data_IF_479810407110
#
_entry.id   IF_479810407110
#
_cell.length_a   1.000
_cell.length_b   1.000
_cell.length_c   1.000
_cell.angle_alpha   90.00
_cell.angle_beta   90.00
_cell.angle_gamma   90.00
#
_symmetry.space_group_name_H-M   'P 1'
#
loop_
_entity.id
_entity.type
_entity.pdbx_description
1 polymer ?
#
# COMPACT_ATOMS: atom_id res chain seq x y z
N UNK A 1 -28.91 -58.66 9.61
CA UNK A 1 -28.48 -57.66 8.24
C UNK A 1 -28.30 -56.24 8.72
N UNK A 2 -28.99 -55.83 9.81
CA UNK A 2 -28.96 -54.77 10.63
C UNK A 2 -27.81 -53.52 11.19
N UNK A 3 -26.95 -54.27 11.58
CA UNK A 3 -25.57 -54.27 12.14
C UNK A 3 -24.30 -53.24 11.27
N UNK A 4 -24.80 -53.66 10.53
CA UNK A 4 -23.56 -53.05 9.28
C UNK A 4 -23.99 -51.75 8.85
N UNK A 5 -25.29 -51.33 8.36
CA UNK A 5 -25.48 -50.09 8.46
C UNK A 5 -25.58 -48.73 9.38
N UNK A 6 -25.87 -49.41 10.77
CA UNK A 6 -25.22 -48.58 11.82
C UNK A 6 -23.68 -47.89 11.61
N UNK A 7 -22.88 -48.97 11.54
CA UNK A 7 -21.66 -48.85 11.43
C UNK A 7 -21.05 -47.51 10.50
N UNK A 8 -21.72 -48.29 9.10
CA UNK A 8 -21.75 -47.23 7.98
C UNK A 8 -22.15 -45.74 8.50
N UNK A 9 -23.09 -45.37 9.15
CA UNK A 9 -23.81 -44.14 9.10
C UNK A 9 -22.64 -43.37 10.31
N UNK A 10 -22.54 -44.12 11.03
CA UNK A 10 -21.35 -43.51 12.80
C UNK A 10 -19.80 -43.07 11.90
N UNK A 11 -19.69 -43.82 10.61
CA UNK A 11 -18.60 -43.63 10.35
C UNK A 11 -18.39 -42.36 9.30
N UNK A 12 -19.69 -42.20 8.68
CA UNK A 12 -20.17 -40.51 7.93
C UNK A 12 -20.21 -40.03 8.86
N UNK A 13 -20.98 -39.92 10.22
CA UNK A 13 -21.10 -38.39 11.06
C UNK A 13 -19.66 -38.16 11.84
N UNK A 14 -18.38 -39.25 12.31
CA UNK A 14 -17.17 -38.93 12.61
C UNK A 14 -16.78 -38.47 11.50
N UNK A 15 -16.60 -38.99 10.42
CA UNK A 15 -16.12 -38.14 9.14
C UNK A 15 -16.17 -36.41 9.04
N UNK A 16 -17.32 -36.46 8.94
CA UNK A 16 -18.26 -35.03 8.89
C UNK A 16 -18.16 -34.35 10.04
N UNK A 17 -17.93 -34.38 10.97
CA UNK A 17 -17.51 -34.04 12.33
C UNK A 17 -16.48 -33.59 12.42
N UNK A 18 -15.28 -34.86 11.81
CA UNK A 18 -13.81 -34.37 11.49
C UNK A 18 -13.54 -33.04 10.40
N UNK A 19 -13.89 -33.33 9.52
CA UNK A 19 -14.08 -31.99 8.43
C UNK A 19 -14.47 -30.67 9.10
N UNK A 20 -15.46 -30.91 9.67
CA UNK A 20 -16.25 -29.38 10.25
C UNK A 20 -15.41 -28.84 11.35
N UNK A 21 -14.68 -29.92 12.61
CA UNK A 21 -13.84 -29.38 13.05
C UNK A 21 -12.41 -29.04 12.54
N UNK A 22 -12.08 -29.34 11.23
CA UNK A 22 -10.59 -29.13 10.88
C UNK A 22 -11.14 -27.84 10.44
N UNK A 23 -12.08 -27.30 9.58
CA UNK A 23 -12.51 -26.06 8.97
C UNK A 23 -12.56 -25.07 9.83
N UNK A 24 -13.22 -25.42 11.09
CA UNK A 24 -13.36 -24.86 12.24
C UNK A 24 -11.69 -23.96 12.64
N UNK A 25 -10.81 -24.58 12.60
CA UNK A 25 -9.30 -24.27 12.78
C UNK A 25 -8.53 -23.53 12.10
N UNK A 26 -9.40 -23.66 10.62
CA UNK A 26 -9.00 -22.94 9.52
C UNK A 26 -9.17 -21.42 9.73
N UNK A 27 -10.28 -21.33 9.96
CA UNK A 27 -11.27 -19.84 9.99
C UNK A 27 -10.26 -19.06 11.01
N UNK A 28 -10.04 -19.54 12.08
CA UNK A 28 -9.31 -18.71 13.15
C UNK A 28 -7.73 -18.04 12.43
N UNK A 29 -6.93 -18.46 11.33
CA UNK A 29 -6.18 -17.94 10.98
C UNK A 29 -5.92 -16.57 10.15
N UNK A 30 -7.53 -16.20 9.48
CA UNK A 30 -7.21 -14.74 8.85
C UNK A 30 -8.26 -13.31 9.95
N UNK A 31 -7.08 -12.75 10.35
CA UNK A 31 -7.27 -11.65 11.02
C UNK A 31 -7.39 -10.36 10.15
N UNK A 32 -8.39 -9.90 9.26
CA UNK A 32 -8.12 -8.71 8.56
C UNK A 32 -7.05 -7.70 9.40
N UNK A 33 -5.89 -7.07 8.82
CA UNK A 33 -5.23 -6.23 9.22
C UNK A 33 -6.07 -4.72 9.42
N UNK A 34 -7.07 -4.76 9.05
CA UNK A 34 -7.82 -3.12 9.61
C UNK A 34 -8.99 -3.68 10.04
N UNK A 35 -9.23 -4.64 10.91
CA UNK A 35 -10.08 -5.04 11.76
C UNK A 35 -10.32 -4.50 12.79
N UNK A 36 -11.13 -5.19 13.73
CA UNK A 36 -10.81 -4.06 15.52
C UNK A 36 -9.95 -4.63 16.22
N UNK A 37 -8.94 -5.14 15.70
CA UNK A 37 -7.85 -5.67 16.30
C UNK A 37 -7.13 -4.60 17.19
N UNK A 38 -6.73 -4.62 18.33
CA UNK A 38 -5.90 -3.60 19.03
C UNK A 38 -4.25 -3.35 18.70
N UNK A 39 -4.28 -2.41 18.65
CA UNK A 39 -2.54 -1.96 17.95
C UNK A 39 -1.99 -2.49 19.46
N UNK A 40 -0.54 -2.19 19.10
CA UNK A 40 0.31 -1.95 20.15
C UNK A 40 0.22 -0.76 20.57
N UNK A 41 -0.12 -0.82 21.88
CA UNK A 41 -0.31 0.70 22.93
C UNK A 41 -2.22 0.80 22.53
N UNK A 42 -3.14 -0.28 21.95
CA UNK A 42 -4.22 0.16 22.71
C UNK A 42 -4.69 1.16 21.04
N UNK A 43 -6.29 0.61 21.22
CA UNK A 43 -7.01 1.19 19.74
C UNK A 43 -6.62 0.16 18.30
N UNK A 44 -7.73 0.87 17.30
CA UNK A 44 -7.36 -0.08 16.05
C UNK A 44 -6.55 0.42 15.48
N UNK A 45 -5.63 -0.34 14.67
CA UNK A 45 -5.05 0.19 13.21
C UNK A 45 -5.15 1.76 12.30
N UNK A 46 -6.65 1.57 12.44
CA UNK A 46 -7.49 2.28 11.78
C UNK A 46 -6.75 3.76 12.32
N UNK A 47 -6.93 4.02 14.09
CA UNK A 47 -7.14 5.21 14.54
C UNK A 47 -5.45 5.46 14.68
N UNK A 48 -4.54 4.43 14.87
CA UNK A 48 -3.35 5.06 14.74
C UNK A 48 -3.03 5.03 13.29
N UNK A 49 -3.24 5.00 12.29
CA UNK A 49 -2.79 5.47 11.19
C UNK A 49 -3.99 7.51 11.31
N UNK A 50 -5.23 7.51 11.21
CA UNK A 50 -5.38 8.49 11.59
C UNK A 50 -4.48 9.62 12.87
N UNK A 51 -3.97 9.17 13.53
CA UNK A 51 -2.82 10.45 14.44
C UNK A 51 -1.80 10.41 13.46
N UNK A 52 -1.63 10.09 12.42
CA UNK A 52 -0.24 10.12 11.76
C UNK A 52 -0.34 11.33 10.85
N UNK A 53 0.23 12.23 11.36
CA UNK A 53 0.86 13.82 10.33
C UNK A 53 1.44 13.35 9.71
N UNK A 54 0.99 14.30 8.27
CA UNK A 54 1.80 14.00 7.31
C UNK A 54 2.14 15.69 6.60
N UNK A 55 3.36 16.20 7.25
CA UNK A 55 3.50 17.45 7.10
C UNK A 55 4.06 17.57 5.23
N UNK A 56 3.69 18.48 4.67
CA UNK A 56 4.07 19.20 2.78
C UNK A 56 5.55 17.99 2.65
N UNK A 57 5.60 17.56 1.56
CA UNK A 57 6.69 16.60 1.23
C UNK A 57 8.01 17.67 0.42
N UNK A 58 8.87 17.94 1.22
CA UNK A 58 9.70 18.93 1.06
C UNK A 58 10.33 18.85 -1.09
N UNK A 59 9.81 19.82 -1.52
CA UNK A 59 10.54 19.54 -3.36
C UNK A 59 10.50 20.96 -3.79
N UNK A 60 11.46 20.84 -4.52
CA UNK A 60 11.42 22.02 -5.27
C UNK A 60 10.32 22.64 -5.99
N UNK A 61 9.67 23.41 -5.97
CA UNK A 61 8.53 24.00 -6.71
C UNK A 61 8.72 24.12 -8.29
N UNK A 62 7.54 23.95 -8.71
CA UNK A 62 7.39 24.19 -10.45
C UNK A 62 8.40 22.80 -11.31
N UNK A 63 9.05 21.82 -10.44
CA UNK A 63 9.02 20.79 -11.09
C UNK A 63 7.82 19.34 -11.17
N UNK A 64 8.15 18.17 -12.35
CA UNK A 64 7.40 17.37 -12.41
C UNK A 64 7.35 16.60 -10.39
N UNK A 65 8.09 16.45 -10.07
CA UNK A 65 8.41 15.78 -8.86
C UNK A 65 7.26 16.58 -7.68
N UNK A 66 7.22 18.36 -7.57
CA UNK A 66 6.41 18.90 -6.83
C UNK A 66 4.93 18.49 -6.92
N UNK A 67 4.53 17.38 -8.25
CA UNK A 67 3.06 17.46 -8.69
C UNK A 67 3.27 16.12 -7.49
N UNK A 68 3.78 15.36 -8.16
CA UNK A 68 4.11 13.70 -7.48
C UNK A 68 4.31 13.96 -6.28
N UNK A 69 4.56 14.76 -5.57
CA UNK A 69 4.61 14.93 -3.71
C UNK A 69 3.42 15.11 -3.28
N UNK A 70 2.59 16.32 -3.93
CA UNK A 70 1.19 16.96 -3.48
C UNK A 70 0.07 15.74 -3.45
N UNK A 71 0.53 14.73 -4.58
CA UNK A 71 -0.35 13.71 -5.28
C UNK A 71 -0.36 12.33 -3.88
N UNK A 72 0.77 12.13 -3.76
CA UNK A 72 1.17 11.09 -2.52
C UNK A 72 0.61 11.75 -1.11
N UNK A 73 1.16 13.13 -0.90
CA UNK A 73 0.48 13.09 0.32
C UNK A 73 -0.81 13.44 0.49
N UNK A 74 -1.97 13.29 -0.56
CA UNK A 74 -2.89 13.65 -0.81
C UNK A 74 -3.93 12.12 -0.30
N UNK A 75 -2.90 11.33 -1.49
CA UNK A 75 -3.71 9.37 -1.39
C UNK A 75 -3.27 9.28 0.02
N UNK A 76 -2.42 9.75 0.83
CA UNK A 76 -2.00 9.28 2.01
C UNK A 76 -2.82 9.82 3.26
N UNK A 77 -3.02 11.23 3.00
CA UNK A 77 -3.79 11.93 3.80
C UNK A 77 -5.17 11.35 3.82
N UNK A 78 -5.26 10.86 2.79
CA UNK A 78 -7.26 10.03 2.51
C UNK A 78 -7.34 9.04 3.21
N UNK A 79 -6.18 8.17 3.08
CA UNK A 79 -6.36 6.38 3.28
C UNK A 79 -5.89 6.81 4.97
N UNK A 80 -5.54 7.47 5.46
CA UNK A 80 -5.28 7.59 6.92
C UNK A 80 -6.64 8.23 7.62
N UNK A 81 -6.88 9.18 7.38
CA UNK A 81 -7.85 10.06 8.21
C UNK A 81 -9.20 9.70 7.19
N UNK A 82 -9.24 9.50 6.69
CA UNK A 82 -10.41 9.23 5.23
C UNK A 82 -11.26 10.62 5.70
N UNK A 83 -13.05 10.70 5.85
CA UNK A 83 -13.41 11.63 5.90
C UNK A 83 -13.69 12.38 7.47
N UNK A 84 -13.08 11.57 8.33
CA UNK A 84 -12.79 11.89 9.65
C UNK A 84 -11.93 12.78 9.85
N UNK A 85 -12.76 13.99 10.62
CA UNK A 85 -11.56 15.40 11.48
C UNK A 85 -9.98 14.72 11.73
N UNK A 86 -9.46 16.08 11.72
CA UNK A 86 -7.95 15.60 12.15
C UNK A 86 -7.78 15.38 14.44
N UNK A 87 -7.05 13.92 14.40
CA UNK A 87 -7.16 13.58 15.56
C UNK A 87 -5.59 13.98 15.84
N UNK A 88 -5.68 14.35 17.42
CA UNK A 88 -4.24 15.07 18.04
C UNK A 88 -2.99 14.02 17.20
N UNK A 89 -2.11 14.29 16.43
CA UNK A 89 -0.95 13.37 15.96
C UNK A 89 0.14 13.00 17.29
N UNK A 90 0.25 11.53 17.26
CA UNK A 90 1.19 11.05 18.04
C UNK A 90 2.30 11.22 17.33
N UNK A 91 2.81 10.76 16.17
CA UNK A 91 3.29 10.21 14.47
C UNK A 91 3.87 11.47 13.80
N UNK A 92 4.91 11.15 12.85
CA UNK A 92 4.77 12.23 11.67
C UNK A 92 5.74 11.46 11.18
N UNK A 93 4.93 11.45 9.64
CA UNK A 93 5.45 10.90 8.42
C UNK A 93 6.71 11.73 7.57
N UNK A 94 7.55 11.84 7.72
CA UNK A 94 8.55 12.40 7.05
C UNK A 94 8.92 11.75 5.05
N UNK A 95 8.98 12.36 4.33
CA UNK A 95 8.50 11.15 3.36
C UNK A 95 9.22 12.06 2.07
N UNK A 96 10.26 11.59 1.22
CA UNK A 96 11.18 12.00 0.22
C UNK A 96 10.55 10.84 -0.91
N UNK A 97 10.52 11.51 -2.12
CA UNK A 97 10.18 10.92 -3.13
C UNK A 97 11.49 11.22 -4.44
N UNK A 98 11.44 10.33 -5.49
CA UNK A 98 12.54 10.63 -6.23
C UNK A 98 12.00 9.53 -7.46
N UNK A 99 10.97 10.42 -8.50
CA UNK A 99 10.27 9.85 -9.60
C UNK A 99 11.59 9.31 -10.35
N UNK A 100 11.49 8.61 -11.25
CA UNK A 100 12.57 8.31 -12.49
C UNK A 100 11.79 7.65 -13.66
N UNK A 101 11.54 8.11 -15.10
CA UNK A 101 11.39 7.54 -16.14
C UNK A 101 12.57 6.34 -16.67
N UNK A 102 12.25 5.38 -17.12
CA UNK A 102 13.00 3.99 -17.69
C UNK A 102 12.32 3.80 -18.82
N UNK A 103 13.35 3.94 -19.91
CA UNK A 103 13.22 3.68 -21.28
C UNK A 103 13.56 1.36 -20.91
N UNK A 104 12.19 1.02 -21.69
CA UNK A 104 12.36 -0.21 -21.93
C UNK A 104 12.22 -0.87 -22.99
N UNK A 105 11.21 -0.62 -23.95
CA UNK A 105 11.47 -0.98 -25.24
C UNK A 105 11.91 0.04 -26.79
N UNK A 106 12.37 -0.41 -27.07
CA UNK A 106 13.19 0.81 -28.61
C UNK A 106 12.57 0.09 -29.48
N UNK A 107 12.04 0.83 -30.55
CA UNK A 107 11.85 0.44 -31.73
C UNK A 107 13.08 0.23 -32.91
N UNK A 108 13.44 -1.17 -33.10
CA UNK A 108 14.88 -1.40 -33.77
C UNK A 108 14.73 -0.92 -35.14
N UNK A 109 13.92 -0.14 -35.55
CA UNK A 109 13.88 0.72 -36.71
C UNK A 109 14.28 2.28 -36.67
N UNK A 110 13.25 2.60 -36.33
CA UNK A 110 13.13 4.01 -35.94
C UNK A 110 14.25 4.71 -34.69
N UNK A 111 14.85 3.63 -33.73
CA UNK A 111 15.44 3.88 -32.64
C UNK A 111 14.93 4.19 -31.32
N UNK A 112 13.56 4.52 -31.73
CA UNK A 112 12.45 5.54 -30.85
C UNK A 112 12.10 4.69 -29.78
N UNK A 113 12.14 5.08 -28.16
CA UNK A 113 10.97 4.25 -27.37
C UNK A 113 9.82 3.85 -27.87
N UNK A 114 9.34 2.90 -27.36
CA UNK A 114 8.00 2.68 -27.68
C UNK A 114 7.10 1.81 -26.33
N UNK A 115 8.25 1.86 -25.10
CA UNK A 115 7.53 1.87 -24.12
C UNK A 115 8.39 2.36 -22.94
N UNK A 116 8.09 3.05 -22.33
CA UNK A 116 8.56 3.35 -20.60
C UNK A 116 7.64 3.07 -19.17
N UNK A 117 8.69 2.85 -18.60
CA UNK A 117 8.68 2.51 -16.78
C UNK A 117 8.53 4.15 -16.34
N UNK A 118 7.29 4.61 -15.61
CA UNK A 118 7.28 5.70 -14.46
C UNK A 118 7.41 4.86 -13.38
N UNK A 119 8.94 5.06 -12.81
CA UNK A 119 9.41 4.35 -11.39
C UNK A 119 9.40 6.09 -10.29
N UNK A 120 9.14 5.06 -9.26
CA UNK A 120 8.77 6.42 -8.12
C UNK A 120 9.39 5.49 -7.07
N UNK A 121 10.54 6.07 -6.70
CA UNK A 121 11.27 5.54 -5.09
C UNK A 121 10.41 6.75 -4.17
N UNK A 122 9.87 5.92 -2.89
CA UNK A 122 9.22 6.82 -1.56
C UNK A 122 10.16 6.44 -0.24
N UNK A 123 11.20 7.10 0.21
CA UNK A 123 11.93 7.08 1.16
C UNK A 123 11.42 7.69 2.27
N UNK A 124 10.98 6.98 3.90
CA UNK A 124 10.05 7.81 4.78
C UNK A 124 10.90 7.18 5.98
N UNK A 125 10.84 8.37 7.39
CA UNK A 125 10.55 8.06 8.47
C UNK A 125 9.32 8.34 9.23
N UNK A 126 9.48 7.31 10.15
CA UNK A 126 8.47 7.57 11.14
C UNK A 126 8.65 8.19 12.08
N UNK A 127 8.64 9.36 12.99
CA UNK A 127 9.26 9.76 14.28
C UNK A 127 7.60 10.47 15.39
N UNK A 128 8.12 9.73 16.18
CA UNK A 128 7.36 10.22 17.21
C UNK A 128 7.17 11.56 17.96
N UNK A 129 6.44 12.00 17.82
CA UNK A 129 6.23 13.02 18.53
C UNK A 129 6.82 13.55 19.40
N UNK A 130 6.56 13.08 20.81
CA UNK A 130 6.82 13.03 22.12
C UNK A 130 8.24 13.24 22.39
N UNK A 131 8.72 12.31 21.72
CA UNK A 131 10.30 11.69 22.06
C UNK A 131 11.26 12.26 21.03
N UNK A 132 10.76 12.72 19.49
CA UNK A 132 11.43 12.94 18.71
C UNK A 132 12.18 11.63 18.46
N UNK A 133 12.06 11.02 18.46
CA UNK A 133 12.61 9.07 17.88
C UNK A 133 12.39 9.05 17.08
N UNK A 134 13.02 8.30 15.79
CA UNK A 134 12.44 7.72 14.28
C UNK A 134 12.22 6.45 15.18
N UNK A 135 11.28 5.86 14.78
CA UNK A 135 10.55 4.71 15.36
C UNK A 135 10.47 3.58 13.68
N UNK A 136 10.27 4.18 12.50
CA UNK A 136 10.98 3.23 11.77
C UNK A 136 11.13 3.97 10.46
N UNK A 137 12.16 3.69 9.52
CA UNK A 137 13.07 3.89 8.33
C UNK A 137 12.53 2.95 7.63
N UNK A 138 12.36 3.26 6.47
CA UNK A 138 11.67 2.43 5.20
C UNK A 138 11.79 2.99 3.89
N UNK A 139 11.64 2.25 2.93
CA UNK A 139 11.18 2.46 1.44
C UNK A 139 10.71 1.67 0.30
N UNK A 140 9.53 2.23 -0.57
CA UNK A 140 8.84 1.77 -1.19
C UNK A 140 9.28 2.31 -2.47
N UNK A 141 8.64 1.37 -3.54
CA UNK A 141 9.20 1.41 -5.20
C UNK A 141 7.63 1.18 -6.03
N UNK A 142 7.48 2.18 -6.66
CA UNK A 142 6.50 1.44 -7.71
C UNK A 142 6.59 1.89 -9.06
N UNK A 143 6.37 0.60 -9.74
CA UNK A 143 6.90 0.88 -11.39
C UNK A 143 5.90 0.43 -12.04
N UNK A 144 5.63 1.26 -13.03
CA UNK A 144 4.84 1.59 -14.13
C UNK A 144 4.77 1.74 -15.26
N UNK A 145 4.63 0.56 -16.03
CA UNK A 145 4.62 0.50 -17.96
C UNK A 145 3.66 1.93 -18.28
N UNK A 146 4.03 2.03 -19.37
CA UNK A 146 2.86 2.91 -20.34
C UNK A 146 3.59 3.19 -21.97
N UNK A 147 2.89 2.96 -22.78
CA UNK A 147 2.88 2.88 -24.31
C UNK A 147 3.21 4.60 -24.63
N UNK A 148 4.58 4.09 -25.56
CA UNK A 148 4.73 6.03 -26.46
C UNK A 148 3.77 5.64 -27.86
N UNK A 149 2.46 6.41 -27.63
CA UNK A 149 2.58 6.20 -29.14
C UNK A 149 3.42 7.19 -30.18
N UNK A 150 3.03 7.22 -30.97
CA UNK A 150 4.02 7.16 -32.46
C UNK A 150 4.30 9.11 -32.25
N UNK A 151 5.35 9.26 -32.88
CA UNK A 151 5.92 10.37 -33.08
C UNK A 151 5.13 11.50 -33.03
N UNK A 152 3.95 11.60 -33.71
CA UNK A 152 3.09 12.52 -33.86
C UNK A 152 2.10 13.11 -32.53
N UNK A 153 1.96 11.95 -31.50
CA UNK A 153 1.26 12.26 -30.64
C UNK A 153 1.88 12.79 -29.24
N UNK A 154 2.28 14.05 -29.27
CA UNK A 154 3.55 14.51 -27.87
C UNK A 154 2.42 14.37 -26.97
N UNK A 155 1.18 15.08 -27.28
CA UNK A 155 -0.02 15.14 -26.10
C UNK A 155 -0.33 13.23 -25.40
N UNK A 156 -0.45 12.86 -26.23
CA UNK A 156 -0.93 11.27 -25.78
C UNK A 156 0.42 10.87 -24.84
N UNK A 157 1.94 10.99 -25.01
CA UNK A 157 2.64 10.51 -24.51
C UNK A 157 2.50 10.83 -23.69
N UNK A 158 2.51 12.75 -22.77
CA UNK A 158 2.59 13.18 -21.81
C UNK A 158 1.48 12.60 -21.10
N UNK A 159 0.19 12.44 -21.32
CA UNK A 159 -1.13 11.91 -20.82
C UNK A 159 -0.60 10.28 -20.17
N UNK A 160 0.10 9.75 -21.21
CA UNK A 160 0.05 8.38 -20.47
C UNK A 160 1.48 8.66 -19.36
N UNK A 161 2.40 9.28 -19.30
CA UNK A 161 3.55 9.42 -18.30
C UNK A 161 2.62 10.18 -17.19
N UNK A 162 1.67 11.21 -17.37
CA UNK A 162 0.97 11.40 -16.10
C UNK A 162 0.44 10.20 -15.49
N UNK A 163 -0.48 9.62 -16.04
CA UNK A 163 -1.66 8.63 -16.17
C UNK A 163 -0.62 7.30 -15.12
N UNK A 164 0.77 7.29 -15.79
CA UNK A 164 1.31 6.34 -15.57
C UNK A 164 2.00 6.69 -13.50
N UNK A 165 2.18 7.86 -13.68
CA UNK A 165 2.93 8.67 -12.54
C UNK A 165 2.03 8.62 -11.55
N UNK A 166 0.52 9.11 -11.71
CA UNK A 166 -0.62 8.63 -10.57
C UNK A 166 -1.01 7.24 -10.44
N UNK A 167 -0.75 6.46 -11.14
CA UNK A 167 -0.33 4.99 -10.63
C UNK A 167 0.60 4.27 -9.92
N UNK A 168 1.28 5.00 -10.10
CA UNK A 168 2.94 4.56 -8.86
C UNK A 168 2.47 5.61 -7.96
N UNK A 169 2.06 6.38 -7.53
CA UNK A 169 1.65 7.23 -6.31
C UNK A 169 0.49 6.24 -5.72
N UNK A 170 -0.15 6.03 -6.10
CA UNK A 170 -1.44 4.94 -5.49
C UNK A 170 -0.74 3.53 -4.81
N UNK A 171 0.20 3.17 -6.14
CA UNK A 171 1.14 1.72 -5.33
C UNK A 171 1.21 2.11 -4.39
N UNK A 172 2.38 3.75 -4.73
CA UNK A 172 3.14 4.00 -3.18
C UNK A 172 2.62 4.30 -1.85
N UNK A 173 1.32 5.12 -1.88
CA UNK A 173 0.89 5.38 -0.90
C UNK A 173 0.00 3.79 -0.05
N UNK A 174 -0.18 3.03 -1.26
CA UNK A 174 -0.81 1.30 -0.79
C UNK A 174 0.07 0.83 0.03
N UNK A 175 1.55 1.08 -0.68
CA UNK A 175 2.64 0.07 0.23
C UNK A 175 3.16 0.81 1.66
N UNK A 176 2.99 2.02 1.56
CA UNK A 176 3.55 3.29 2.47
C UNK A 176 2.45 2.54 3.92
N UNK A 177 1.05 3.06 3.84
CA UNK A 177 0.21 2.54 4.34
C UNK A 177 0.22 1.43 5.00
N UNK A 178 0.43 0.25 4.35
CA UNK A 178 -0.03 -1.49 4.44
C UNK A 178 1.92 -1.68 5.73
N UNK A 179 2.54 -1.41 5.32
CA UNK A 179 3.77 -0.94 6.00
C UNK A 179 4.02 -0.48 7.44
N UNK A 180 3.15 0.67 7.50
CA UNK A 180 3.09 1.59 8.79
C UNK A 180 1.48 0.86 9.89
N UNK A 181 0.91 0.09 9.18
CA UNK A 181 -0.29 -1.08 9.78
C UNK A 181 0.12 -1.88 10.01
N UNK A 182 1.42 -2.79 9.62
CA UNK A 182 2.04 -3.95 10.20
C UNK A 182 3.00 -3.45 11.52
N UNK A 183 3.31 -2.13 10.82
CA UNK A 183 4.38 -1.64 12.24
C UNK A 183 3.45 -1.31 13.48
N UNK A 184 2.36 -0.74 13.51
CA UNK A 184 1.49 -0.43 14.36
C UNK A 184 0.69 -1.76 14.92
N UNK A 185 0.86 -2.83 14.52
CA UNK A 185 -0.01 -4.43 14.86
C UNK A 185 1.03 -4.90 15.71
N UNK A 186 2.92 -5.06 14.90
CA UNK A 186 3.48 -6.02 16.21
C UNK A 186 4.58 -5.23 16.28
N UNK A 187 4.53 -3.96 16.09
CA UNK A 187 5.83 -2.92 17.23
C UNK A 187 7.28 -2.92 16.20
N UNK A 188 7.29 -3.55 14.79
CA UNK A 188 8.93 -3.68 14.69
C UNK A 188 8.32 -3.31 12.97
#
# INVERSE_FOLDING_TARGET
MWWREHRGRILALARLGLVLGAAGLLAGCFEPLYGSNPSVGGGSVRDKLAEVLIPPIPVRQGTPQARIAVELRNALQYDFNGAAGAVAPTHRLDIVVSPTDITVIIDPVSGRPIEEIGALTASYKLVEIATNKTVLTDSTFAHVGYDIPGAQQRFAKERARLNAQDRAVQVAAEAIRNRLASYFVAGT
#
